data_IF_112497983930
#
_entry.id   IF_112497983930
#
_cell.length_a   1.000
_cell.length_b   1.000
_cell.length_c   1.000
_cell.angle_alpha   90.00
_cell.angle_beta   90.00
_cell.angle_gamma   90.00
#
_symmetry.space_group_name_H-M   'P 1'
#
loop_
_entity.id
_entity.type
_entity.pdbx_description
1 polymer ?
#
# COMPACT_ATOMS: atom_id res chain seq x y z
N UNK A 1 -19.61 4.94 17.38
CA UNK A 1 -18.10 4.46 17.14
C UNK A 1 -17.58 2.61 18.02
N UNK A 2 -17.23 2.23 17.15
CA UNK A 2 -16.95 0.61 17.63
C UNK A 2 -15.35 0.50 17.98
N UNK A 3 -15.64 -0.55 19.33
CA UNK A 3 -14.18 -0.62 19.54
C UNK A 3 -12.87 -0.58 18.58
N UNK A 4 -13.17 -1.38 17.65
CA UNK A 4 -12.21 -1.42 16.58
C UNK A 4 -11.69 0.05 15.94
N UNK A 5 -12.74 0.32 15.68
CA UNK A 5 -12.04 1.93 15.13
C UNK A 5 -11.73 2.64 15.84
N UNK A 6 -12.27 2.74 17.22
CA UNK A 6 -11.04 3.66 18.26
C UNK A 6 -9.77 3.01 18.31
N UNK A 7 -9.13 2.11 18.19
CA UNK A 7 -8.08 1.47 18.04
C UNK A 7 -7.07 2.19 17.09
N UNK A 8 -7.89 1.68 16.08
CA UNK A 8 -7.21 2.03 14.64
C UNK A 8 -6.79 3.27 14.59
N UNK A 9 -7.71 4.16 15.14
CA UNK A 9 -7.96 5.96 15.17
C UNK A 9 -6.38 6.42 16.40
N UNK A 10 -6.81 5.54 17.50
CA UNK A 10 -5.26 5.99 18.69
C UNK A 10 -3.87 5.71 17.92
N UNK A 11 -3.66 4.93 17.25
CA UNK A 11 -2.54 4.03 16.66
C UNK A 11 -2.62 5.42 15.70
N UNK A 12 -3.37 6.03 14.80
CA UNK A 12 -2.84 6.99 14.12
C UNK A 12 -2.66 8.44 14.62
N UNK A 13 -3.45 8.71 16.09
CA UNK A 13 -3.03 9.61 16.45
C UNK A 13 -1.74 9.88 17.62
N UNK A 14 -1.21 8.98 17.22
CA UNK A 14 0.35 8.69 17.81
C UNK A 14 1.31 8.76 16.41
N UNK A 15 0.91 9.29 15.61
CA UNK A 15 2.24 10.07 14.28
C UNK A 15 3.19 10.99 14.62
N UNK A 16 3.94 10.43 14.68
CA UNK A 16 5.07 11.65 15.17
C UNK A 16 5.45 12.56 13.71
N UNK A 17 4.94 13.46 13.64
CA UNK A 17 5.35 14.96 12.43
C UNK A 17 7.35 14.53 12.29
N UNK A 18 7.34 15.10 10.84
CA UNK A 18 8.35 14.61 10.92
C UNK A 18 9.30 16.32 11.22
N UNK A 19 10.53 16.56 12.14
CA UNK A 19 10.74 17.79 12.39
C UNK A 19 11.45 18.55 11.30
N UNK A 20 11.51 19.70 11.23
CA UNK A 20 12.18 20.45 10.17
C UNK A 20 13.62 19.91 9.55
N UNK A 21 14.67 19.75 10.72
CA UNK A 21 15.89 19.39 10.71
C UNK A 21 15.76 18.36 9.59
N UNK A 22 14.99 17.23 9.84
CA UNK A 22 15.13 16.05 9.46
C UNK A 22 14.27 16.23 7.52
N UNK A 23 13.31 17.04 7.56
CA UNK A 23 13.13 17.48 6.24
C UNK A 23 14.11 18.14 5.59
N UNK A 24 14.93 19.00 5.84
CA UNK A 24 16.07 19.10 5.45
C UNK A 24 17.42 18.49 5.23
N UNK A 25 17.42 17.28 5.59
CA UNK A 25 18.20 16.11 5.22
C UNK A 25 17.86 15.26 4.34
N UNK A 26 16.35 15.03 4.48
CA UNK A 26 15.73 14.53 3.54
C UNK A 26 15.65 15.22 1.88
N UNK A 27 15.46 16.31 2.02
CA UNK A 27 15.18 17.06 0.88
C UNK A 27 16.35 16.94 -0.24
N UNK A 28 18.17 16.67 -0.19
CA UNK A 28 18.92 16.51 -1.02
C UNK A 28 18.98 15.20 -1.37
N UNK A 29 18.65 14.19 -0.47
CA UNK A 29 18.08 12.75 -0.96
C UNK A 29 17.64 12.20 -2.01
N UNK A 30 15.96 13.08 -1.54
CA UNK A 30 14.73 13.24 -2.10
C UNK A 30 15.51 14.00 -4.00
N UNK A 31 15.37 14.78 -3.70
CA UNK A 31 16.54 15.32 -5.20
C UNK A 31 17.26 14.64 -6.06
N UNK A 32 18.16 14.08 -5.28
CA UNK A 32 19.03 13.13 -5.38
C UNK A 32 17.89 11.60 -6.07
N UNK A 33 17.21 11.26 -5.27
CA UNK A 33 16.50 10.09 -5.97
C UNK A 33 15.67 10.55 -7.21
N UNK A 34 15.10 11.66 -7.40
CA UNK A 34 14.49 11.97 -8.30
C UNK A 34 15.37 12.19 -10.03
N UNK A 35 16.26 12.48 -9.46
CA UNK A 35 17.84 12.75 -10.57
C UNK A 35 17.80 11.33 -11.47
N UNK A 36 18.39 10.14 -10.26
CA UNK A 36 18.96 8.81 -10.65
C UNK A 36 17.51 7.98 -10.92
N UNK A 37 16.48 8.06 -11.05
CA UNK A 37 15.20 7.36 -11.29
C UNK A 37 14.75 8.34 -12.73
N UNK A 38 15.24 9.07 -13.06
CA UNK A 38 14.65 10.28 -13.94
C UNK A 38 15.94 9.90 -15.16
N UNK A 39 17.06 9.56 -15.12
CA UNK A 39 17.90 9.28 -16.13
C UNK A 39 18.11 8.18 -16.71
N UNK A 40 18.39 8.16 -18.11
CA UNK A 40 17.97 7.04 -19.11
C UNK A 40 19.14 6.08 -19.28
N UNK A 41 19.65 5.18 -18.82
CA UNK A 41 20.67 4.39 -19.02
C UNK A 41 21.17 4.35 -19.99
N UNK A 42 22.25 3.58 -20.51
CA UNK A 42 22.61 3.83 -22.37
C UNK A 42 23.42 2.21 -22.16
N UNK A 43 23.68 1.51 -21.10
CA UNK A 43 23.93 0.23 -21.07
C UNK A 43 23.45 -0.72 -19.72
N UNK A 44 23.85 -2.00 -19.89
CA UNK A 44 23.11 -2.94 -18.75
C UNK A 44 24.19 -2.25 -17.54
N UNK A 45 25.44 -2.36 -17.69
CA UNK A 45 26.38 -1.88 -16.42
C UNK A 45 25.75 -0.48 -15.83
N UNK A 46 25.44 0.45 -16.65
CA UNK A 46 24.90 1.79 -16.07
C UNK A 46 23.60 1.63 -15.05
N UNK A 47 22.80 1.17 -15.84
CA UNK A 47 21.68 0.38 -14.95
C UNK A 47 21.99 -0.32 -13.66
N UNK A 48 22.91 -1.38 -13.92
CA UNK A 48 22.85 -2.08 -12.43
C UNK A 48 23.89 -0.70 -11.15
N UNK A 49 24.05 0.15 -12.09
CA UNK A 49 25.56 1.29 -11.01
C UNK A 49 24.27 2.02 -10.68
N UNK A 50 23.30 2.71 -11.62
CA UNK A 50 22.49 3.41 -11.21
C UNK A 50 21.18 2.95 -9.93
N UNK A 51 21.15 1.60 -10.50
CA UNK A 51 19.96 0.63 -9.13
C UNK A 51 21.07 0.42 -7.90
N UNK A 52 22.60 0.30 -8.15
CA UNK A 52 23.17 0.50 -6.73
C UNK A 52 22.70 1.79 -6.36
N UNK A 53 23.11 2.72 -6.70
CA UNK A 53 22.93 4.17 -6.54
C UNK A 53 21.27 4.39 -5.56
N UNK A 54 20.75 3.98 -6.56
CA UNK A 54 18.91 4.04 -5.76
C UNK A 54 18.88 3.73 -4.41
N UNK A 55 19.19 2.05 -4.33
CA UNK A 55 19.26 1.35 -3.16
C UNK A 55 20.17 2.04 -2.37
N UNK A 56 21.35 2.68 -1.84
CA UNK A 56 22.08 3.36 -1.29
C UNK A 56 21.13 4.43 -0.82
N UNK A 57 20.63 5.26 -1.58
CA UNK A 57 20.24 6.68 -1.41
C UNK A 57 18.34 5.88 -0.83
N UNK A 58 17.82 5.39 -1.26
CA UNK A 58 16.57 4.92 -0.41
C UNK A 58 16.80 4.72 1.01
N UNK A 59 18.30 3.64 1.17
CA UNK A 59 18.09 2.91 2.76
C UNK A 59 18.78 4.48 3.75
N UNK A 60 19.26 5.26 2.88
CA UNK A 60 19.72 6.79 3.89
C UNK A 60 18.34 7.27 4.22
N UNK A 61 17.46 7.51 2.95
CA UNK A 61 16.18 8.02 3.24
C UNK A 61 15.68 7.08 4.42
N UNK A 62 15.57 5.82 4.28
CA UNK A 62 14.74 5.28 5.15
C UNK A 62 15.32 5.07 6.60
N UNK A 63 16.54 5.23 6.49
CA UNK A 63 17.12 5.65 8.03
C UNK A 63 16.49 6.63 8.37
N UNK A 64 16.66 8.04 7.83
CA UNK A 64 16.03 8.88 8.29
C UNK A 64 14.48 8.99 8.80
N UNK A 65 13.79 8.15 7.97
CA UNK A 65 12.18 8.13 8.75
C UNK A 65 11.80 7.35 9.68
N UNK A 66 12.71 5.93 9.67
CA UNK A 66 12.69 5.20 10.79
C UNK A 66 11.79 5.39 12.27
N UNK A 67 11.81 6.33 12.71
CA UNK A 67 11.40 6.51 13.60
C UNK A 67 9.84 7.95 13.44
N UNK A 68 9.58 7.66 11.99
CA UNK A 68 8.29 8.16 11.54
C UNK A 68 7.54 7.74 10.85
N UNK A 69 7.46 6.02 10.96
CA UNK A 69 7.18 5.71 9.92
C UNK A 69 5.11 5.30 10.44
N UNK A 70 4.39 5.63 9.75
CA UNK A 70 3.22 4.99 9.91
C UNK A 70 2.53 3.80 10.75
N UNK A 71 2.17 3.91 11.98
CA UNK A 71 2.04 2.36 12.32
C UNK A 71 0.61 1.72 11.72
N UNK A 72 1.04 0.38 11.30
CA UNK A 72 0.24 -0.36 10.49
C UNK A 72 -0.70 -1.08 11.69
N UNK A 73 -1.86 -1.08 11.55
CA UNK A 73 -3.02 -1.62 12.54
C UNK A 73 -2.49 -2.86 12.34
N UNK A 74 -2.39 -4.03 13.60
CA UNK A 74 -2.39 -5.56 13.57
C UNK A 74 -3.29 -6.27 12.81
N UNK A 75 -3.38 -6.37 11.69
CA UNK A 75 -4.36 -7.40 10.42
C UNK A 75 -4.91 -8.50 11.29
N UNK A 76 -4.52 -9.20 12.62
CA UNK A 76 -5.48 -10.36 13.09
C UNK A 76 -6.22 -9.67 13.90
N UNK A 77 -6.42 -8.50 14.61
CA UNK A 77 -7.35 -7.68 15.27
C UNK A 77 -8.56 -7.31 14.73
N UNK A 78 -8.71 -7.04 12.90
CA UNK A 78 -9.62 -6.09 13.08
C UNK A 78 -10.67 -6.76 11.81
N UNK A 79 -10.59 -8.31 12.05
CA UNK A 79 -11.44 -8.67 10.99
C UNK A 79 -12.58 -8.87 11.03
N UNK A 80 -13.28 -8.78 12.58
CA UNK A 80 -14.40 -9.11 13.05
C UNK A 80 -15.31 -7.31 12.48
N UNK A 81 -14.65 -6.50 12.69
CA UNK A 81 -14.65 -4.89 12.15
C UNK A 81 -15.26 -4.81 10.98
N UNK A 82 -13.73 -5.28 9.79
CA UNK A 82 -14.10 -5.63 8.32
C UNK A 82 -15.41 -6.32 7.94
N UNK A 83 -15.84 -7.62 8.65
CA UNK A 83 -17.22 -8.30 8.52
C UNK A 83 -18.18 -7.21 8.57
N UNK A 84 -18.15 -6.67 9.88
CA UNK A 84 -19.53 -5.89 10.44
C UNK A 84 -19.56 -4.51 9.18
N UNK A 85 -19.01 -3.96 8.57
CA UNK A 85 -18.48 -3.11 7.98
C UNK A 85 -19.14 -3.62 6.45
N UNK A 86 -18.47 -4.61 5.98
CA UNK A 86 -18.93 -5.42 4.73
C UNK A 86 -20.26 -5.73 5.08
N UNK A 87 -20.92 -6.44 5.84
CA UNK A 87 -22.65 -6.52 6.31
C UNK A 87 -23.13 -4.89 6.19
N UNK A 88 -22.73 -4.08 7.19
CA UNK A 88 -23.60 -2.85 7.29
C UNK A 88 -23.64 -2.02 5.98
N UNK A 89 -23.00 -2.78 4.71
CA UNK A 89 -22.83 -2.04 3.49
C UNK A 89 -23.54 -2.52 2.11
N UNK A 90 -24.04 -3.83 2.66
CA UNK A 90 -24.98 -4.88 1.66
C UNK A 90 -24.12 -5.58 1.01
N UNK A 91 -22.98 -6.09 1.15
CA UNK A 91 -21.92 -7.17 1.05
C UNK A 91 -22.45 -8.75 1.39
N UNK A 92 -22.66 -9.23 0.46
CA UNK A 92 -22.81 -10.87 0.88
C UNK A 92 -22.05 -11.64 0.79
N UNK A 93 -21.57 -12.67 1.54
CA UNK A 93 -20.57 -13.33 1.85
C UNK A 93 -20.98 -14.07 2.20
N UNK A 94 -21.75 -14.80 2.31
CA UNK A 94 -22.63 -16.03 3.73
C UNK A 94 -21.89 -17.16 3.48
N UNK A 95 -21.59 -17.83 1.71
CA UNK A 95 -21.18 -19.05 1.66
C UNK A 95 -19.42 -18.98 2.17
N UNK A 96 -18.88 -18.45 2.40
CA UNK A 96 -17.29 -17.63 2.64
C UNK A 96 -17.17 -17.58 3.85
N UNK A 97 -15.67 -17.56 4.54
CA UNK A 97 -14.99 -17.25 5.60
C UNK A 97 -13.79 -16.86 5.22
N UNK A 98 -13.19 -15.75 5.78
CA UNK A 98 -11.47 -15.66 5.90
C UNK A 98 -11.19 -16.23 6.87
N UNK A 99 -9.66 -17.24 6.81
CA UNK A 99 -9.33 -17.90 7.60
C UNK A 99 -7.61 -17.78 7.48
N UNK A 100 -7.10 -17.68 8.49
CA UNK A 100 -5.52 -17.66 8.14
C UNK A 100 -4.89 -18.81 7.64
N UNK A 101 -4.37 -19.37 6.56
CA UNK A 101 -3.65 -20.22 6.08
C UNK A 101 -2.31 -20.56 6.12
N UNK A 102 -1.70 -19.43 6.26
CA UNK A 102 -0.33 -19.51 6.58
C UNK A 102 0.63 -18.79 6.65
N UNK A 103 1.18 -18.51 8.10
CA UNK A 103 2.33 -17.17 8.20
C UNK A 103 1.76 -16.01 8.02
N UNK A 104 0.53 -15.28 8.77
CA UNK A 104 -0.19 -14.32 8.85
C UNK A 104 -0.61 -14.62 6.86
N UNK A 105 -0.98 -15.13 6.01
CA UNK A 105 -1.58 -15.06 5.05
C UNK A 105 -2.69 -15.55 5.29
N UNK A 106 -3.95 -14.96 4.79
CA UNK A 106 -5.25 -15.20 4.52
C UNK A 106 -6.00 -15.31 3.05
N UNK A 107 -6.51 -16.25 3.73
CA UNK A 107 -7.68 -16.74 2.07
C UNK A 107 -8.98 -17.12 2.85
N UNK A 108 -9.69 -17.31 1.31
CA UNK A 108 -11.12 -17.56 1.93
C UNK A 108 -11.48 -19.07 1.27
N UNK A 109 -12.16 -19.56 2.76
CA UNK A 109 -12.84 -20.68 3.06
C UNK A 109 -14.24 -20.95 2.63
N UNK A 110 -14.65 -22.24 2.09
CA UNK A 110 -15.91 -21.71 1.90
C UNK A 110 -16.85 -22.87 2.98
N UNK A 111 -17.92 -22.04 3.10
CA UNK A 111 -18.80 -22.76 4.89
C UNK A 111 -19.79 -23.84 4.26
N UNK A 112 -20.00 -24.01 2.52
CA UNK A 112 -20.93 -24.94 2.21
C UNK A 112 -20.22 -25.14 1.02
N UNK A 113 -20.87 -26.24 0.25
CA UNK A 113 -20.55 -26.46 -1.19
C UNK A 113 -20.79 -25.66 -1.97
N UNK A 114 -20.10 -24.73 -2.87
CA UNK A 114 -20.46 -24.54 -3.79
C UNK A 114 -20.35 -24.32 -5.13
N UNK A 115 -21.45 -24.73 -5.99
CA UNK A 115 -21.40 -25.05 -7.32
C UNK A 115 -20.61 -24.04 -8.63
N UNK A 116 -20.69 -24.80 -9.63
CA UNK A 116 -19.84 -24.04 -10.59
C UNK A 116 -20.93 -22.80 -11.16
N UNK A 117 -19.93 -21.84 -11.30
CA UNK A 117 -21.71 -20.58 -11.48
C UNK A 117 -22.56 -20.21 -10.64
N UNK A 118 -22.31 -20.60 -9.09
CA UNK A 118 -22.90 -20.30 -8.30
C UNK A 118 -22.66 -19.25 -7.65
N UNK A 119 -23.48 -18.14 -8.08
CA UNK A 119 -22.99 -16.79 -7.18
C UNK A 119 -22.78 -16.92 -5.59
N UNK A 120 -21.66 -16.75 -5.14
CA UNK A 120 -21.54 -16.65 -3.68
C UNK A 120 -20.46 -15.87 -3.10
N UNK A 121 -20.35 -14.69 -3.51
CA UNK A 121 -19.74 -12.86 -3.20
C UNK A 121 -20.88 -12.26 -3.91
N UNK A 122 -20.86 -10.87 -3.32
CA UNK A 122 -21.59 -10.22 -4.00
C UNK A 122 -20.81 -8.61 -3.23
N UNK A 123 -19.96 -7.77 -4.09
CA UNK A 123 -19.18 -6.30 -3.52
C UNK A 123 -20.23 -5.35 -3.69
N UNK A 124 -20.39 -4.71 -2.81
CA UNK A 124 -21.97 -3.34 -3.76
C UNK A 124 -20.18 -2.22 -4.40
N UNK A 125 -20.69 -1.75 -5.02
CA UNK A 125 -19.37 -0.76 -5.71
C UNK A 125 -19.55 0.36 -4.64
N UNK A 126 -19.85 0.75 -3.70
CA UNK A 126 -19.76 2.02 -3.21
C UNK A 126 -18.64 2.03 -1.45
N UNK A 127 -18.39 -0.30 -1.51
CA UNK A 127 -17.54 -0.01 -0.84
C UNK A 127 -15.85 -0.29 -1.29
N UNK A 128 -16.31 -0.16 -2.28
CA UNK A 128 -14.89 -0.32 -3.46
C UNK A 128 -13.51 1.18 -3.46
N UNK A 129 -12.59 0.98 -3.51
CA UNK A 129 -11.53 2.10 -3.41
C UNK A 129 -10.91 1.83 -4.86
N UNK A 130 -11.44 3.18 -5.46
CA UNK A 130 -11.38 3.22 -7.10
C UNK A 130 -10.66 4.75 -7.41
N UNK A 131 -10.33 5.36 -8.50
CA UNK A 131 -9.90 6.02 -9.25
C UNK A 131 -11.35 7.41 -9.22
N UNK A 132 -12.42 6.58 -9.21
CA UNK A 132 -14.09 7.45 -9.02
C UNK A 132 -13.87 8.22 -7.60
N UNK A 133 -13.86 6.95 -6.26
CA UNK A 133 -13.74 7.67 -5.06
C UNK A 133 -12.62 8.54 -4.98
N UNK A 134 -11.34 8.18 -5.63
CA UNK A 134 -10.39 9.21 -5.45
C UNK A 134 -10.21 10.71 -5.62
N UNK A 135 -11.11 10.70 -6.57
CA UNK A 135 -11.18 11.59 -7.47
C UNK A 135 -12.29 12.56 -6.49
N UNK A 136 -13.71 12.23 -6.20
CA UNK A 136 -14.07 12.40 -4.88
C UNK A 136 -13.24 13.16 -3.72
N UNK A 137 -12.46 12.33 -3.21
CA UNK A 137 -11.98 12.60 -2.04
C UNK A 137 -11.33 14.36 -1.92
N UNK A 138 -10.33 14.08 -0.92
CA UNK A 138 -9.72 15.38 -0.63
C UNK A 138 -8.54 15.63 -1.86
N UNK A 139 -8.06 14.48 -2.29
CA UNK A 139 -7.01 14.69 -4.05
C UNK A 139 -7.87 14.81 -4.69
N UNK A 140 -9.01 15.34 -5.29
CA UNK A 140 -9.70 15.32 -6.60
C UNK A 140 -9.36 16.85 -6.75
N UNK A 141 -9.02 17.81 -6.22
CA UNK A 141 -8.16 19.25 -6.80
C UNK A 141 -6.69 18.74 -7.07
N UNK A 142 -5.66 17.64 -6.42
CA UNK A 142 -4.78 17.47 -6.61
C UNK A 142 -4.61 16.62 -8.15
N UNK A 143 -5.13 15.55 -7.64
CA UNK A 143 -5.64 14.78 -9.09
C UNK A 143 -5.74 15.57 -10.62
N UNK A 144 -6.86 16.58 -10.82
CA UNK A 144 -6.90 17.70 -11.61
C UNK A 144 -6.01 18.15 -12.03
N UNK A 145 -4.85 18.59 -11.08
CA UNK A 145 -3.64 19.99 -11.58
C UNK A 145 -2.72 18.83 -11.89
N UNK A 146 -2.56 17.68 -11.45
CA UNK A 146 -1.35 17.12 -11.79
C UNK A 146 -0.91 16.32 -12.75
N UNK A 147 -0.18 16.57 -13.83
CA UNK A 147 -0.40 15.53 -14.89
C UNK A 147 -0.14 13.81 -14.79
N UNK A 148 1.22 13.84 -13.61
CA UNK A 148 1.18 12.11 -13.66
C UNK A 148 -0.35 11.66 -12.70
N UNK A 149 -0.75 12.07 -12.24
CA UNK A 149 -1.97 11.78 -11.59
C UNK A 149 -2.88 11.83 -12.50
N UNK A 150 -3.13 12.60 -13.62
CA UNK A 150 -4.55 12.73 -14.51
C UNK A 150 -3.81 11.46 -15.56
N UNK A 151 -2.93 10.80 -15.90
CA UNK A 151 -2.58 10.00 -16.49
C UNK A 151 -2.43 8.43 -16.49
N UNK A 152 -2.16 8.48 -14.82
CA UNK A 152 -1.68 7.15 -14.09
C UNK A 152 -2.73 6.89 -12.75
N UNK A 153 -3.99 6.29 -13.32
CA UNK A 153 -5.21 5.89 -12.32
C UNK A 153 -4.42 4.74 -10.99
N UNK A 154 -3.47 4.06 -11.70
CA UNK A 154 -2.55 3.29 -10.48
C UNK A 154 -1.99 4.19 -9.37
N UNK A 155 -1.09 5.48 -9.43
CA UNK A 155 -0.75 6.28 -8.49
C UNK A 155 -2.14 6.69 -7.67
N UNK A 156 -3.49 7.24 -8.62
CA UNK A 156 -4.35 8.05 -8.12
C UNK A 156 -4.69 7.30 -6.83
N UNK A 157 -4.89 5.72 -7.51
CA UNK A 157 -5.61 4.26 -6.37
C UNK A 157 -4.51 4.82 -4.89
N UNK A 158 -3.53 4.54 -4.99
CA UNK A 158 -2.57 4.18 -4.21
C UNK A 158 -2.18 5.79 -3.16
N UNK A 159 -2.19 6.91 -3.85
CA UNK A 159 -2.56 7.97 -3.17
C UNK A 159 -3.72 7.91 -2.44
N UNK A 160 -4.98 7.75 -2.92
CA UNK A 160 -6.25 7.47 -1.97
C UNK A 160 -6.14 6.38 -1.20
N UNK A 161 -5.20 5.45 -1.02
CA UNK A 161 -5.31 4.82 0.07
C UNK A 161 -4.40 5.26 0.72
N UNK A 162 -3.43 6.03 0.94
CA UNK A 162 -2.57 6.51 1.71
C UNK A 162 -2.78 7.86 2.50
N UNK A 163 -3.92 8.54 1.67
CA UNK A 163 -4.53 9.57 2.27
C UNK A 163 -6.26 9.33 3.28
N UNK A 164 -6.65 8.02 2.91
CA UNK A 164 -8.12 7.17 3.67
C UNK A 164 -6.77 6.46 4.77
N UNK A 165 -6.09 6.14 4.83
CA UNK A 165 -5.07 5.52 6.29
C UNK A 165 -4.73 6.59 6.38
N UNK A 166 -4.66 8.02 6.79
CA UNK A 166 -4.09 8.91 7.32
C UNK A 166 -5.41 9.52 8.04
N UNK A 167 -6.77 9.21 7.61
CA UNK A 167 -8.11 9.79 7.88
C UNK A 167 -8.61 8.71 8.71
N UNK A 168 -8.50 8.92 10.33
CA UNK A 168 -9.05 8.74 11.27
C UNK A 168 -10.57 8.11 11.46
N UNK A 169 -10.93 8.70 10.23
CA UNK A 169 -12.84 9.18 10.12
C UNK A 169 -12.84 8.17 8.92
N UNK A 170 -11.51 7.58 8.13
CA UNK A 170 -12.33 7.16 6.84
C UNK A 170 -13.29 6.05 6.60
N UNK A 171 -13.68 5.97 5.27
CA UNK A 171 -15.41 4.98 5.31
C UNK A 171 -14.48 4.13 4.92
N UNK A 172 -13.20 3.98 4.47
CA UNK A 172 -12.22 2.59 4.19
C UNK A 172 -11.62 2.11 5.14
N UNK A 173 -11.58 2.58 6.22
CA UNK A 173 -10.34 2.06 7.46
C UNK A 173 -10.70 0.44 8.30
N UNK A 174 -11.91 0.07 7.82
CA UNK A 174 -12.14 -1.12 7.89
C UNK A 174 -11.47 -2.47 7.23
N UNK A 175 -11.12 -1.60 5.74
CA UNK A 175 -11.17 -2.50 4.62
C UNK A 175 -9.30 -2.24 4.46
N UNK A 176 -9.03 -1.59 5.01
CA UNK A 176 -7.37 -0.64 4.86
C UNK A 176 -6.78 -1.46 6.01
N UNK A 177 -7.28 -1.59 7.47
CA UNK A 177 -7.09 -2.20 8.72
C UNK A 177 -6.40 -3.92 8.17
N UNK A 178 -6.94 -4.60 7.39
CA UNK A 178 -6.86 -6.07 6.63
C UNK A 178 -6.02 -6.42 5.83
N UNK A 179 -5.31 -5.06 5.79
CA UNK A 179 -4.57 -4.99 4.33
C UNK A 179 -2.87 -5.64 5.11
N UNK A 180 -2.41 -6.45 4.21
CA UNK A 180 -0.85 -6.58 4.88
C UNK A 180 0.15 -5.59 4.77
N UNK A 181 0.60 -5.38 5.81
CA UNK A 181 1.66 -4.55 5.86
C UNK A 181 2.90 -4.85 4.97
N UNK A 182 3.15 -5.78 4.76
CA UNK A 182 4.22 -6.39 3.93
C UNK A 182 4.05 -6.84 2.20
N UNK A 183 4.72 -7.19 1.17
CA UNK A 183 4.62 -7.72 0.56
C UNK A 183 5.66 -8.67 -0.15
N UNK A 184 5.97 -9.60 -1.04
CA UNK A 184 6.52 -10.26 -1.60
C UNK A 184 7.19 -9.59 -3.13
N UNK A 185 6.56 -8.20 -3.34
CA UNK A 185 6.96 -8.04 -4.77
C UNK A 185 8.63 -7.75 -4.72
N UNK A 186 9.08 -7.66 -5.71
CA UNK A 186 10.51 -6.93 -6.40
C UNK A 186 11.02 -5.94 -5.45
N UNK A 187 10.07 -5.26 -5.26
CA UNK A 187 10.04 -3.51 -4.62
C UNK A 187 10.64 -3.90 -3.08
N UNK A 188 10.14 -5.34 -2.48
CA UNK A 188 10.63 -5.43 -1.08
C UNK A 188 11.92 -6.17 -1.23
N UNK A 189 12.40 -6.38 -2.55
CA UNK A 189 14.04 -7.52 -2.57
C UNK A 189 14.97 -6.35 -2.16
N UNK A 190 15.90 -7.11 -1.05
CA UNK A 190 17.41 -6.46 -1.11
C UNK A 190 18.19 -6.63 -1.94
N UNK A 191 19.09 -5.18 -2.50
CA UNK A 191 19.95 -5.62 -3.81
C UNK A 191 20.86 -6.58 -4.04
N UNK A 192 21.12 -7.74 -2.88
CA UNK A 192 21.84 -8.70 -3.34
C UNK A 192 20.26 -10.00 -3.76
N UNK A 193 19.50 -9.88 -3.02
CA UNK A 193 18.00 -10.95 -4.00
C UNK A 193 17.83 -10.56 -5.16
N UNK A 194 17.96 -9.18 -5.44
CA UNK A 194 18.03 -8.68 -6.90
C UNK A 194 19.70 -9.30 -7.78
N UNK A 195 20.47 -9.06 -7.05
CA UNK A 195 21.51 -10.04 -7.96
C UNK A 195 21.38 -11.36 -8.49
N UNK A 196 20.84 -12.24 -7.55
CA UNK A 196 20.56 -13.44 -7.38
C UNK A 196 19.62 -13.74 -8.60
N UNK A 197 18.94 -12.38 -9.29
CA UNK A 197 18.07 -12.63 -10.45
C UNK A 197 19.23 -12.68 -11.35
N UNK A 198 20.17 -12.12 -11.71
CA UNK A 198 21.51 -12.02 -12.77
C UNK A 198 21.09 -13.36 -13.28
N UNK A 199 21.36 -12.73 -15.19
CA UNK A 199 21.35 -13.85 -15.87
C UNK A 199 19.91 -14.45 -16.36
N UNK A 200 19.15 -13.83 -15.20
CA UNK A 200 17.85 -14.63 -15.76
C UNK A 200 16.74 -13.49 -17.21
N UNK A 201 15.96 -13.87 -18.13
CA UNK A 201 15.15 -12.99 -18.64
C UNK A 201 14.54 -11.66 -18.24
N UNK A 202 14.35 -11.55 -16.46
CA UNK A 202 13.90 -10.84 -15.70
C UNK A 202 14.79 -9.62 -16.18
N UNK A 203 16.14 -9.03 -15.37
CA UNK A 203 17.21 -8.59 -15.49
C UNK A 203 18.30 -8.58 -16.36
N UNK A 204 18.58 -9.73 -17.14
CA UNK A 204 19.62 -9.85 -18.03
C UNK A 204 21.15 -9.96 -17.41
N UNK A 205 22.05 -9.91 -18.18
CA UNK A 205 23.50 -9.87 -17.10
C UNK A 205 24.27 -8.46 -18.13
N UNK A 206 24.50 -7.84 -16.86
CA UNK A 206 24.98 -5.92 -16.60
C UNK A 206 26.93 -6.42 -17.06
#
# INVERSE_FOLDING_TARGET
MKKADKNISNVLLQMKKIPKQVKEQLKPLVQKLLKCSSAKALTKKAEWEEMVEIFETLDAIQDLEKNYKIPFPERKNNWERFYEWCEENGADFSSIEIQEVKESNFGTIAKKNIKENEPFLKVPRKIMMSEISAKKSRLGPLISSDPILQHMPNVQVAMHLLTELLDPKSFWLPYISILPSSYSTILYFTLNEIKELQKSPAIGKF
#
